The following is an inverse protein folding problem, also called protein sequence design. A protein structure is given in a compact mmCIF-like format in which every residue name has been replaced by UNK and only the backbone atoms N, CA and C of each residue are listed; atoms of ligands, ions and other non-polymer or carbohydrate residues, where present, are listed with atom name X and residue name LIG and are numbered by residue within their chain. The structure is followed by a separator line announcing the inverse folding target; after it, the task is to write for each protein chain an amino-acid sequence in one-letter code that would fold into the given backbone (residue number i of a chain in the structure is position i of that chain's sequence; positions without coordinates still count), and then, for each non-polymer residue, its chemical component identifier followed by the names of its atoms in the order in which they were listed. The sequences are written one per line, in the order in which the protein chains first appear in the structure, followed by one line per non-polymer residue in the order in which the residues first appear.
data_IF_877924671461
#
_entry.id   IF_877924671461
#
_cell.length_a   1.000
_cell.length_b   1.000
_cell.length_c   1.000
_cell.angle_alpha   90.00
_cell.angle_beta   90.00
_cell.angle_gamma   90.00
#
_symmetry.space_group_name_H-M   'P 1'
#
loop_
_entity.id
_entity.type
_entity.pdbx_description
1 polymer ?
#
# COMPACT_ATOMS: atom_id res chain seq x y z
N UNK A 1 -8.53 -16.95 6.99
CA UNK A 1 -7.32 -16.64 6.55
C UNK A 1 -6.24 -15.51 7.21
N UNK A 2 -5.05 -15.21 6.98
CA UNK A 2 -4.46 -14.53 7.81
C UNK A 2 -3.25 -14.25 6.45
N UNK A 3 -3.34 -12.85 6.29
CA UNK A 3 -2.07 -12.45 5.35
C UNK A 3 -1.39 -11.34 5.78
N UNK A 4 0.05 -11.26 5.34
CA UNK A 4 0.85 -10.03 6.47
C UNK A 4 0.37 -8.73 5.12
N UNK A 5 0.60 -7.41 5.27
CA UNK A 5 0.08 -6.67 4.39
C UNK A 5 1.72 -7.24 2.91
N UNK A 6 3.09 -7.57 3.00
CA UNK A 6 3.47 -7.65 2.23
C UNK A 6 2.54 -8.93 1.10
N UNK A 7 2.50 -9.68 1.86
CA UNK A 7 1.06 -11.03 0.97
C UNK A 7 0.08 -9.87 0.43
N UNK A 8 -0.57 -8.80 1.08
CA UNK A 8 -2.06 -8.09 0.51
C UNK A 8 -1.03 -7.70 -1.04
N UNK A 9 -0.35 -6.94 -0.82
CA UNK A 9 0.92 -6.12 -1.71
C UNK A 9 1.23 -6.94 -2.49
N UNK A 10 1.55 -8.12 -2.74
CA UNK A 10 1.59 -9.09 -3.38
C UNK A 10 0.69 -9.64 -4.08
N UNK A 11 -0.69 -9.89 -3.76
CA UNK A 11 -2.19 -9.54 -4.22
C UNK A 11 -2.03 -8.36 -5.60
N UNK A 12 -1.82 -7.63 -5.19
CA UNK A 12 -2.30 -6.46 -5.94
C UNK A 12 -1.30 -6.19 -6.95
N UNK A 13 -0.02 -6.68 -6.49
CA UNK A 13 1.26 -6.32 -8.02
C UNK A 13 0.92 -7.22 -8.77
N UNK A 14 0.22 -8.42 -8.80
CA UNK A 14 -0.45 -9.22 -10.30
C UNK A 14 -1.36 -8.66 -10.79
N UNK A 15 -1.19 -7.97 -10.55
CA UNK A 15 -2.72 -6.81 -11.17
C UNK A 15 -2.74 -5.43 -11.22
N UNK A 16 -1.19 -4.51 -10.81
CA UNK A 16 -0.51 -3.61 -11.05
C UNK A 16 -1.12 -2.55 -9.95
N UNK A 17 -2.87 -2.33 -10.51
CA UNK A 17 -3.61 -2.08 -9.73
C UNK A 17 -4.76 -2.55 -9.25
N UNK A 18 -5.47 -2.22 -8.22
CA UNK A 18 -7.17 -3.12 -7.80
C UNK A 18 -8.00 -2.07 -7.58
N UNK A 19 -9.12 -1.77 -7.58
CA UNK A 19 -9.79 -0.89 -7.02
C UNK A 19 -10.32 -1.80 -5.81
N UNK A 20 -10.85 -1.13 -4.51
CA UNK A 20 -11.00 -2.01 -3.30
C UNK A 20 -11.82 -2.66 -3.60
N UNK A 21 -12.96 -2.44 -4.24
CA UNK A 21 -13.90 -4.07 -4.08
C UNK A 21 -13.65 -5.15 -5.11
N UNK A 22 -12.73 -4.61 -6.05
CA UNK A 22 -11.62 -6.02 -6.77
C UNK A 22 -10.74 -6.88 -5.93
N UNK A 23 -10.36 -6.05 -4.57
CA UNK A 23 -9.09 -6.36 -4.30
C UNK A 23 -9.86 -7.66 -3.12
N UNK A 24 -10.83 -6.55 -2.42
CA UNK A 24 -11.83 -8.06 -1.38
C UNK A 24 -12.28 -8.89 -1.82
N UNK A 25 -12.54 -8.73 -3.74
CA UNK A 25 -13.19 -10.25 -4.29
C UNK A 25 -11.85 -11.24 -4.86
N UNK A 26 -10.47 -10.90 -5.05
CA UNK A 26 -9.52 -11.40 -4.68
C UNK A 26 -9.26 -12.43 -3.56
N UNK A 27 -9.27 -11.76 -2.31
CA UNK A 27 -9.12 -12.04 -1.73
C UNK A 27 -9.98 -12.98 -0.90
N UNK A 28 -11.49 -13.04 -1.10
CA UNK A 28 -12.12 -14.55 -1.50
C UNK A 28 -11.84 -15.04 -2.07
N UNK A 29 -11.33 -15.33 -3.16
CA UNK A 29 -10.83 -16.24 -4.55
C UNK A 29 -9.54 -17.04 -3.65
N UNK A 30 -9.02 -16.31 -3.36
CA UNK A 30 -7.88 -16.61 -2.61
C UNK A 30 -8.23 -17.36 -1.93
N UNK A 31 -9.20 -17.02 -0.36
CA UNK A 31 -9.56 -17.88 0.90
C UNK A 31 -9.91 -19.21 -0.11
N UNK A 32 -10.59 -18.90 -0.71
CA UNK A 32 -11.94 -20.50 -1.12
C UNK A 32 -10.75 -21.28 -1.33
N UNK A 33 -10.04 -21.06 -2.69
CA UNK A 33 -8.82 -22.05 -2.71
C UNK A 33 -8.25 -22.53 -1.95
N UNK A 34 -7.93 -22.00 -0.68
CA UNK A 34 -7.47 -22.49 0.64
C UNK A 34 -8.15 -23.14 1.67
N UNK A 35 -9.78 -23.16 0.82
CA UNK A 35 -10.90 -23.43 1.62
C UNK A 35 -11.04 -22.55 3.50
N UNK A 36 -10.43 -21.60 3.21
CA UNK A 36 -10.41 -20.62 4.79
C UNK A 36 -11.27 -19.51 4.33
N UNK A 37 -11.63 -18.75 5.68
CA UNK A 37 -12.38 -17.66 5.41
C UNK A 37 -11.79 -16.34 4.60
N UNK A 38 -12.09 -15.74 4.42
CA UNK A 38 -11.24 -14.10 3.92
C UNK A 38 -11.14 -13.63 5.32
N UNK A 39 -9.57 -12.68 5.04
CA UNK A 39 -9.11 -11.90 5.93
C UNK A 39 -10.01 -10.84 6.04
N UNK A 40 -10.00 -10.34 7.71
CA UNK A 40 -10.71 -9.19 7.81
C UNK A 40 -10.16 -7.97 7.19
N UNK A 41 -11.22 -7.17 6.29
CA UNK A 41 -11.10 -5.85 5.71
C UNK A 41 -10.38 -4.72 6.27
N UNK A 42 -10.30 -4.92 7.88
CA UNK A 42 -9.11 -4.46 8.50
C UNK A 42 -7.70 -4.23 8.28
N UNK A 43 -7.45 -5.69 7.61
CA UNK A 43 -5.71 -5.72 6.89
C UNK A 43 -5.71 -4.51 5.35
N UNK A 44 -6.89 -4.05 4.64
CA UNK A 44 -6.38 -3.36 3.94
C UNK A 44 -6.41 -2.02 4.53
N UNK A 45 -7.44 -1.76 5.18
CA UNK A 45 -6.89 0.07 6.07
C UNK A 45 -5.61 -0.24 6.32
N UNK A 46 -5.22 -1.35 7.65
CA UNK A 46 -3.62 -1.76 8.19
C UNK A 46 -2.18 -1.54 7.06
N UNK A 47 -3.19 -1.89 5.61
CA UNK A 47 -1.78 -1.84 4.47
C UNK A 47 -2.02 -0.92 4.05
N UNK A 48 -2.76 0.12 4.05
CA UNK A 48 -2.75 1.32 3.22
C UNK A 48 -1.73 2.43 4.66
N UNK A 49 -2.74 2.38 5.43
CA UNK A 49 -2.02 3.33 6.88
C UNK A 49 -0.11 3.13 7.04
N UNK A 50 0.28 2.22 6.58
CA UNK A 50 1.47 1.42 6.91
C UNK A 50 2.41 1.59 5.40
N UNK A 51 1.50 2.42 4.70
CA UNK A 51 2.04 2.72 3.14
C UNK A 51 2.81 1.51 2.54
N UNK A 52 1.89 0.24 3.08
CA UNK A 52 2.48 -0.98 2.11
C UNK A 52 1.32 -1.26 0.93
N UNK A 53 -0.20 -0.32 0.85
CA UNK A 53 -0.50 0.05 -0.15
C UNK A 53 -1.24 1.52 -0.35
N UNK A 54 -0.94 2.12 -1.32
CA UNK A 54 -1.34 3.38 -1.61
C UNK A 54 -2.81 3.99 -3.01
N UNK A 55 -3.25 5.03 -2.75
CA UNK A 55 -4.09 5.07 -3.97
C UNK A 55 -3.65 5.98 -4.86
N UNK A 56 -4.15 5.43 -5.94
CA UNK A 56 -3.76 6.19 -7.57
C UNK A 56 -5.08 6.23 -7.96
N UNK A 57 -5.91 7.56 -8.03
CA UNK A 57 -7.06 7.61 -8.57
C UNK A 57 -8.25 6.69 -7.21
N UNK A 58 -8.76 5.61 -8.63
CA UNK A 58 -10.17 4.72 -7.49
C UNK A 58 -9.15 3.96 -7.36
N UNK A 59 -8.13 3.52 -7.78
CA UNK A 59 -7.11 2.02 -7.10
C UNK A 59 -6.42 1.89 -6.50
N UNK A 60 -5.89 1.06 -5.59
CA UNK A 60 -4.34 0.48 -4.94
C UNK A 60 -3.97 0.07 -5.31
N UNK A 61 -2.19 0.72 -5.76
CA UNK A 61 -1.57 -0.12 -5.83
C UNK A 61 -0.07 -0.33 -4.80
N UNK A 62 0.48 -0.89 -5.15
CA UNK A 62 2.29 -1.52 -4.46
C UNK A 62 2.81 -0.27 -3.68
N UNK A 63 2.83 0.03 -2.29
CA UNK A 63 3.20 0.93 -1.40
C UNK A 63 4.93 1.14 -1.65
N UNK A 64 5.21 2.02 -0.82
CA UNK A 64 6.73 2.08 -0.96
C UNK A 64 7.47 1.33 0.39
N UNK A 65 6.95 1.34 1.42
CA UNK A 65 6.86 -0.04 2.09
C UNK A 65 7.04 -1.34 2.18
N UNK A 66 6.43 -1.79 1.07
CA UNK A 66 5.66 -3.39 0.84
C UNK A 66 7.56 -3.85 -0.25
N UNK A 67 7.22 -5.07 0.41
CA UNK A 67 8.05 -5.98 -0.31
C UNK A 67 6.89 -7.14 -0.62
N UNK A 68 6.39 -7.03 -2.18
CA UNK A 68 5.44 -8.14 -2.23
C UNK A 68 5.52 -9.68 -2.30
N UNK A 69 5.05 -10.22 -1.89
CA UNK A 69 5.51 -11.61 -1.69
C UNK A 69 3.83 -12.24 -1.90
N UNK A 70 3.66 -12.96 -3.03
CA UNK A 70 2.71 -13.61 -3.94
C UNK A 70 1.89 -14.72 -2.63
N UNK A 71 0.65 -14.76 -2.17
CA UNK A 71 0.45 -15.58 -1.28
C UNK A 71 0.44 -17.10 -2.20
N UNK A 72 0.08 -18.26 -1.17
CA UNK A 72 0.11 -19.58 -1.90
C UNK A 72 -1.43 -19.56 -2.57
N UNK A 73 -1.20 -19.79 -3.64
CA UNK A 73 -2.96 -20.19 -4.62
C UNK A 73 -2.71 -18.73 -5.35
N UNK A 74 -2.59 -17.44 -5.54
CA UNK A 74 -2.18 -16.25 -5.99
C UNK A 74 -2.08 -16.10 -7.44
N UNK A 75 -1.08 -16.93 -7.55
CA UNK A 75 -0.65 -16.51 -8.96
C UNK A 75 -1.63 -17.12 -10.39
N UNK A 76 -2.86 -17.56 -9.95
CA UNK A 76 -4.15 -17.78 -11.18
C UNK A 76 -4.80 -16.40 -10.75
N UNK A 77 -4.89 -16.02 -9.89
CA UNK A 77 -6.09 -14.94 -9.72
C UNK A 77 -6.52 -13.55 -10.93
N UNK A 78 -4.87 -13.78 -11.88
CA UNK A 78 -5.63 -12.40 -12.81
C UNK A 78 -6.36 -13.35 -14.12
N UNK A 79 -5.85 -14.69 -14.03
CA UNK A 79 -6.77 -14.96 -15.02
C UNK A 79 -8.38 -15.76 -14.41
N UNK A 80 -8.34 -16.20 -13.17
CA UNK A 80 -9.51 -16.58 -12.73
C UNK A 80 -10.89 -15.32 -12.79
N UNK A 81 -10.23 -14.32 -12.31
CA UNK A 81 -10.84 -12.72 -12.08
C UNK A 81 -10.99 -11.89 -13.60
N UNK A 82 -10.35 -12.59 -14.79
CA UNK A 82 -10.37 -12.07 -15.85
C UNK A 82 -10.28 -10.53 -15.60
N UNK A 83 -9.46 -10.06 -15.10
CA UNK A 83 -9.08 -8.68 -14.93
C UNK A 83 -7.41 -8.17 -15.54
N UNK A 84 -7.34 -7.28 -16.74
CA UNK A 84 -6.09 -7.32 -16.74
C UNK A 84 -5.23 -6.23 -16.18
N UNK A 85 -3.81 -6.46 -16.28
CA UNK A 85 -3.34 -5.98 -15.82
C UNK A 85 -3.02 -4.52 -15.49
N UNK A 86 -3.07 -3.03 -15.26
CA UNK A 86 -3.26 -1.77 -15.20
C UNK A 86 -1.95 -1.54 -14.53
N UNK A 87 -1.38 0.04 -15.76
CA UNK A 87 -0.60 0.61 -15.73
C UNK A 87 -0.79 1.76 -14.38
N UNK A 88 0.12 2.28 -14.01
CA UNK A 88 -0.05 3.28 -13.10
C UNK A 88 0.83 4.41 -13.15
N UNK A 89 0.50 5.32 -13.50
CA UNK A 89 1.17 7.28 -13.52
C UNK A 89 2.32 7.53 -12.53
N UNK A 90 3.36 6.34 -12.97
CA UNK A 90 4.41 6.76 -11.62
C UNK A 90 4.55 8.21 -11.08
N UNK A 91 4.40 9.37 -11.81
CA UNK A 91 4.89 10.32 -11.57
C UNK A 91 3.70 10.92 -10.56
N UNK A 92 2.22 10.71 -11.43
CA UNK A 92 1.39 10.95 -10.43
C UNK A 92 0.93 10.50 -9.25
N UNK A 93 1.76 9.40 -9.44
CA UNK A 93 1.34 8.57 -7.65
C UNK A 93 2.55 9.12 -7.05
N UNK A 94 3.28 8.98 -7.18
CA UNK A 94 4.76 10.08 -6.69
C UNK A 94 4.16 11.23 -5.65
N UNK A 95 3.72 12.41 -6.20
CA UNK A 95 3.16 13.14 -6.26
C UNK A 95 1.83 13.28 -5.30
N UNK A 96 1.53 12.19 -5.54
CA UNK A 96 -0.49 11.95 -4.58
C UNK A 96 0.37 11.55 -3.47
N UNK A 97 0.94 10.46 -3.29
CA UNK A 97 1.80 9.73 -2.18
C UNK A 97 2.83 10.87 -1.35
N UNK A 98 3.61 11.82 -2.21
CA UNK A 98 4.18 12.99 -0.96
C UNK A 98 3.25 13.84 -0.44
N UNK A 99 2.19 14.55 -1.22
CA UNK A 99 1.59 14.92 -0.64
C UNK A 99 0.95 14.11 0.68
N UNK A 100 0.36 13.39 0.37
CA UNK A 100 -0.34 12.86 1.20
C UNK A 100 0.72 12.61 2.97
N UNK A 101 2.06 12.09 2.74
CA UNK A 101 2.77 11.97 3.58
C UNK A 101 2.78 13.61 4.15
N UNK A 102 3.25 14.38 3.22
CA UNK A 102 3.16 16.35 4.45
C UNK A 102 2.06 15.95 5.07
N UNK A 103 0.71 15.87 4.54
CA UNK A 103 -0.10 16.23 5.32
C UNK A 103 -0.37 15.55 6.89
N UNK A 104 -0.09 14.17 6.49
CA UNK A 104 0.48 13.33 7.69
C UNK A 104 1.63 13.51 8.84
N UNK A 105 2.42 13.90 7.98
CA UNK A 105 3.73 14.62 9.02
C UNK A 105 3.36 16.13 9.80
N UNK A 106 2.59 17.11 8.88
CA UNK A 106 2.28 18.36 9.49
C UNK A 106 1.36 17.30 10.89
N UNK A 107 0.42 16.72 10.52
CA UNK A 107 -0.63 15.90 11.58
C UNK A 107 0.54 15.71 12.77
N UNK A 108 1.43 14.69 12.53
CA UNK A 108 1.77 14.48 13.66
C UNK A 108 2.59 15.43 14.78
N UNK A 109 3.49 16.66 13.34
CA UNK A 109 4.31 17.46 14.29
C UNK A 109 3.25 17.82 15.49
N UNK A 110 2.28 18.20 14.74
CA UNK A 110 1.18 19.38 15.45
C UNK A 110 0.34 18.79 16.48
N UNK A 111 0.33 17.52 16.62
CA UNK A 111 0.08 16.62 17.98
C UNK A 111 0.74 15.88 18.49
N UNK A 112 2.16 16.48 18.29
CA UNK A 112 3.37 15.57 19.27
C UNK A 112 3.31 14.18 19.34
N UNK A 113 2.94 13.89 18.24
CA UNK A 113 2.65 12.42 17.78
C UNK A 113 4.17 11.17 17.62
N UNK A 114 4.76 11.28 18.91
CA UNK A 114 6.08 10.80 18.36
C UNK A 114 6.08 9.38 17.36
N UNK A 115 5.36 8.73 18.01
CA UNK A 115 5.46 7.22 17.16
C UNK A 115 4.95 7.29 15.78
N UNK A 116 4.12 8.54 15.50
CA UNK A 116 4.00 8.43 13.91
C UNK A 116 4.90 9.74 13.27
N UNK A 117 5.80 10.23 14.01
CA UNK A 117 6.66 11.25 13.69
C UNK A 117 7.86 10.05 13.38
N UNK A 118 8.46 8.96 13.99
CA UNK A 118 9.33 8.16 14.44
C UNK A 118 9.15 7.09 12.86
N UNK A 119 8.01 7.16 12.79
CA UNK A 119 7.27 5.92 11.47
C UNK A 119 7.17 6.65 10.17
N UNK A 120 7.22 7.91 10.00
CA UNK A 120 6.37 8.72 9.37
C UNK A 120 9.01 8.70 8.60
N UNK A 121 9.39 9.24 9.66
CA UNK A 121 10.85 9.06 9.01
C UNK A 121 11.19 8.07 8.64
N UNK A 122 10.70 6.77 9.19
CA UNK A 122 11.42 5.70 7.85
C UNK A 122 10.57 5.37 6.32
N UNK A 123 9.29 5.76 7.11
CA UNK A 123 8.69 5.52 5.25
C UNK A 123 9.29 6.98 4.98
N UNK A 124 9.75 8.00 5.02
CA UNK A 124 10.29 9.10 3.92
C UNK A 124 12.00 8.28 3.34
N UNK A 125 12.74 7.18 3.61
CA UNK A 125 13.33 6.89 3.07
C UNK A 125 12.76 5.69 1.86
N UNK A 126 11.65 5.12 2.36
CA UNK A 126 10.97 4.06 1.68
C UNK A 126 10.39 4.60 0.34
N UNK A 127 10.16 6.23 0.83
CA UNK A 127 9.09 6.86 -0.53
C UNK A 127 9.97 7.30 -1.56
N UNK A 128 11.75 8.24 -0.77
CA UNK A 128 12.82 8.51 -1.86
C UNK A 128 13.16 7.22 -2.48
N UNK A 129 13.43 6.16 -2.28
CA UNK A 129 13.73 4.85 -3.03
C UNK A 129 12.44 4.30 -3.80
N UNK A 130 11.75 4.64 -3.66
CA UNK A 130 10.19 3.93 -4.80
C UNK A 130 9.70 5.14 -5.45
N UNK A 131 10.21 6.25 -5.52
CA UNK A 131 9.38 7.39 -6.26
C UNK A 131 10.15 8.27 -6.50
N UNK A 132 9.80 9.43 -7.53
CA UNK A 132 10.66 10.21 -7.33
C UNK A 132 9.67 11.54 -6.60
N UNK A 133 10.26 11.25 -5.63
CA UNK A 133 10.47 12.39 -4.66
C UNK A 133 11.42 12.68 -3.87
N UNK A 134 11.67 14.13 -3.00
CA UNK A 134 12.61 14.63 -1.97
C UNK A 134 11.58 15.03 -0.59
N UNK A 135 12.23 14.19 0.06
CA UNK A 135 11.44 14.60 1.79
C UNK A 135 12.76 15.03 2.35
N UNK A 136 14.06 15.76 2.13
CA UNK A 136 14.49 16.07 3.36
C UNK A 136 14.32 17.04 4.33
N UNK A 137 13.05 17.41 3.71
CA UNK A 137 12.91 19.30 4.29
C UNK A 137 11.72 18.86 5.01
N UNK A 138 10.76 17.59 4.71
CA UNK A 138 9.80 17.31 5.64
C UNK A 138 10.56 16.15 6.69
N UNK A 139 11.56 15.66 6.73
CA UNK A 139 12.49 14.79 7.92
C UNK A 139 12.81 16.12 8.56
N UNK A 140 13.39 17.03 8.11
CA UNK A 140 13.86 18.05 8.91
C UNK A 140 12.58 18.83 9.95
N UNK A 141 11.19 18.80 9.32
CA UNK A 141 10.12 19.42 10.07
C UNK A 141 9.92 17.97 11.27
N UNK A 142 9.94 16.63 11.10
CA UNK A 142 9.82 16.04 11.94
C UNK A 142 10.81 15.57 13.09
N UNK A 143 11.84 15.83 12.75
CA UNK A 143 13.45 15.75 13.38
C UNK A 143 13.21 16.81 14.31
N UNK A 144 13.10 17.69 14.34
CA UNK A 144 12.74 19.41 15.31
C UNK A 144 11.91 19.39 16.43
#
# INVERSE_FOLDING_TARGET
MDLSPDELAGVVDLFGALTRPELKTALVELAFKQSEDPPDESLIDTAIESYHLVKSEDALTVGPTAFPVIPDGGTDLPHIMDIESRKVDRDRLGRAVEERFRTEAARAVATEDEEAINRLIDVSYDLETWGPVELANARELLAD
#
